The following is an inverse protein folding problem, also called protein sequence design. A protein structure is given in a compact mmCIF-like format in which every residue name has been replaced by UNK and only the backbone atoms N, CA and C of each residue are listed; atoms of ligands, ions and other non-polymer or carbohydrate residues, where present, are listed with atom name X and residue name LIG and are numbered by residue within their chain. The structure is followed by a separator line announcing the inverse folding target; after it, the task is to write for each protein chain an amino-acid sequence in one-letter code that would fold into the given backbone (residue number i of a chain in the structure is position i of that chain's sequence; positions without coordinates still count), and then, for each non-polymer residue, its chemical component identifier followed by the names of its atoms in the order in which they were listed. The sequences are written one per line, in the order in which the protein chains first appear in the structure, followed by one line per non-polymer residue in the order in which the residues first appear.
data_IF_733810249129
#
_entry.id   IF_733810249129
#
_cell.length_a   1.000
_cell.length_b   1.000
_cell.length_c   1.000
_cell.angle_alpha   90.00
_cell.angle_beta   90.00
_cell.angle_gamma   90.00
#
_symmetry.space_group_name_H-M   'P 1'
#
loop_
_entity.id
_entity.type
_entity.pdbx_description
1 polymer ?
#
# COMPACT_ATOMS: atom_id res chain seq x y z
N UNK A 1 39.62 -6.23 9.92
CA UNK A 1 37.84 -6.43 9.80
C UNK A 1 37.29 -5.00 9.19
N UNK A 2 36.85 -5.25 8.01
CA UNK A 2 36.00 -3.94 7.65
C UNK A 2 34.90 -3.84 8.61
N UNK A 3 34.76 -3.17 9.36
CA UNK A 3 33.15 -2.60 9.60
C UNK A 3 32.50 -1.73 8.90
N UNK A 4 31.38 -2.72 8.25
CA UNK A 4 30.47 -1.90 7.60
C UNK A 4 29.99 -1.16 8.23
N UNK A 5 30.13 0.51 8.07
CA UNK A 5 29.46 1.69 8.57
C UNK A 5 27.77 0.78 7.73
N UNK A 6 26.83 0.93 8.92
CA UNK A 6 25.54 0.99 8.60
C UNK A 6 25.49 2.73 8.11
N UNK A 7 25.62 2.71 6.88
CA UNK A 7 25.40 3.96 6.46
C UNK A 7 23.83 4.40 6.77
N UNK A 8 23.63 5.25 7.84
CA UNK A 8 22.47 6.12 8.51
C UNK A 8 22.59 7.62 7.70
N UNK A 9 21.38 7.10 6.95
CA UNK A 9 21.00 8.67 6.75
C UNK A 9 20.12 8.97 7.27
N UNK A 10 19.76 10.27 7.50
CA UNK A 10 19.03 10.86 8.31
C UNK A 10 18.37 11.96 7.64
N UNK A 11 17.00 11.57 7.97
CA UNK A 11 15.92 12.82 7.12
C UNK A 11 15.46 13.46 8.57
N UNK A 12 15.55 14.92 7.71
CA UNK A 12 14.89 16.02 9.00
C UNK A 12 13.48 16.36 7.79
N UNK A 13 12.95 16.55 8.86
CA UNK A 13 11.39 16.96 8.15
C UNK A 13 10.90 18.41 8.97
N UNK A 14 10.49 19.74 8.52
CA UNK A 14 9.94 20.44 9.30
C UNK A 14 8.35 20.01 9.43
N UNK A 15 7.70 20.08 10.57
CA UNK A 15 5.76 19.81 10.61
C UNK A 15 5.44 20.46 11.31
N UNK A 16 4.56 21.21 11.05
CA UNK A 16 3.10 21.22 11.99
C UNK A 16 3.61 21.05 13.45
N UNK A 17 3.77 22.12 14.04
CA UNK A 17 3.20 21.74 15.63
C UNK A 17 2.23 20.65 16.49
N UNK A 18 0.96 20.71 15.85
CA UNK A 18 -0.28 20.08 15.76
C UNK A 18 -0.20 18.87 14.73
N UNK A 19 0.51 18.80 14.17
CA UNK A 19 0.84 17.57 13.41
C UNK A 19 1.91 16.48 13.94
N UNK A 20 3.18 17.43 14.71
CA UNK A 20 4.11 16.65 15.36
C UNK A 20 3.65 15.89 16.93
N UNK A 21 2.53 17.04 17.39
CA UNK A 21 1.48 16.17 18.41
C UNK A 21 0.86 14.80 18.31
N UNK A 22 0.22 14.93 16.90
CA UNK A 22 -0.62 13.91 16.68
C UNK A 22 0.41 12.72 16.62
N UNK A 23 1.19 12.85 16.01
CA UNK A 23 2.18 11.73 15.74
C UNK A 23 3.21 11.43 17.30
N UNK A 24 3.41 11.78 18.08
CA UNK A 24 3.95 11.29 19.32
C UNK A 24 2.56 11.04 20.15
N UNK A 25 1.23 11.33 20.31
CA UNK A 25 0.17 10.58 20.67
C UNK A 25 -0.14 9.34 19.76
N UNK A 26 0.14 8.95 18.85
CA UNK A 26 -0.14 7.56 18.79
C UNK A 26 0.87 6.83 18.49
N UNK A 27 2.39 7.60 18.51
CA UNK A 27 3.62 6.63 18.64
C UNK A 27 3.25 5.91 19.48
N UNK A 28 3.36 7.26 21.26
CA UNK A 28 3.36 6.88 22.75
C UNK A 28 1.81 5.13 23.01
N UNK A 29 1.06 5.73 21.97
CA UNK A 29 -0.24 4.56 22.01
C UNK A 29 0.02 3.38 21.55
N UNK A 30 0.80 3.34 20.62
CA UNK A 30 1.58 1.77 19.81
C UNK A 30 2.66 1.52 20.86
N UNK A 31 3.26 2.10 22.01
CA UNK A 31 4.45 1.88 22.89
C UNK A 31 5.26 1.89 21.43
N UNK A 32 5.88 2.76 20.34
CA UNK A 32 7.19 2.74 19.83
C UNK A 32 7.16 4.02 20.30
N UNK A 33 8.90 4.07 19.99
CA UNK A 33 9.39 5.91 18.95
C UNK A 33 8.76 6.43 18.25
N UNK A 34 9.07 8.03 17.97
CA UNK A 34 8.23 8.25 17.10
C UNK A 34 9.14 7.90 15.55
N UNK A 35 10.29 7.65 15.63
CA UNK A 35 11.14 6.96 14.76
C UNK A 35 10.58 5.82 13.95
N UNK A 36 10.26 4.86 14.74
CA UNK A 36 9.41 3.22 14.85
C UNK A 36 8.15 4.01 14.05
N UNK A 37 7.60 4.65 14.59
CA UNK A 37 6.06 4.92 14.35
C UNK A 37 6.32 5.42 13.03
N UNK A 38 6.85 6.23 12.92
CA UNK A 38 6.76 6.87 11.25
C UNK A 38 7.11 5.89 10.25
N UNK A 39 8.39 5.44 10.22
CA UNK A 39 8.81 4.25 9.68
C UNK A 39 7.80 3.34 9.47
N UNK A 40 7.30 2.56 10.29
CA UNK A 40 6.18 1.54 10.07
C UNK A 40 4.89 1.52 9.40
N UNK A 41 4.82 3.04 9.73
CA UNK A 41 3.09 3.75 8.89
C UNK A 41 3.91 4.01 7.70
N UNK A 42 5.03 4.62 7.39
CA UNK A 42 5.33 4.81 6.16
C UNK A 42 5.21 3.47 4.74
N UNK A 43 6.06 2.32 5.80
CA UNK A 43 6.13 1.19 4.94
C UNK A 43 5.08 -0.05 4.62
N UNK A 44 3.94 0.20 6.06
CA UNK A 44 2.30 -0.27 5.47
C UNK A 44 1.56 0.59 4.46
N UNK A 45 1.74 1.91 4.24
CA UNK A 45 1.57 2.16 3.63
C UNK A 45 1.85 1.96 2.04
N UNK A 46 3.22 1.61 1.92
CA UNK A 46 3.79 1.40 0.59
C UNK A 46 3.53 -0.18 0.28
N UNK A 47 3.40 -0.81 1.29
CA UNK A 47 2.76 -2.41 1.12
C UNK A 47 1.54 -1.83 0.33
N UNK A 48 0.64 -1.40 1.35
CA UNK A 48 -1.21 -1.17 0.95
C UNK A 48 -1.37 -1.09 -0.32
N UNK A 49 -0.51 0.74 -0.82
CA UNK A 49 -0.60 0.95 -1.86
C UNK A 49 0.27 -0.42 -3.58
N UNK A 50 1.21 -0.69 -3.01
CA UNK A 50 1.92 -1.88 -3.75
C UNK A 50 1.00 -3.23 -4.26
N UNK A 51 0.34 -3.47 -2.91
CA UNK A 51 -0.74 -4.69 -3.11
C UNK A 51 -2.40 -3.85 -4.12
N UNK A 52 -2.50 -2.93 -3.98
CA UNK A 52 -3.62 -2.53 -4.52
C UNK A 52 -3.47 -2.52 -6.11
N UNK A 53 -2.33 -1.62 -6.48
CA UNK A 53 -1.68 -1.62 -7.84
C UNK A 53 -1.26 -3.43 -8.43
N UNK A 54 -1.39 -4.00 -7.56
CA UNK A 54 -0.87 -5.21 -7.99
C UNK A 54 -2.14 -6.15 -8.55
N UNK A 55 -3.74 -5.99 -7.57
CA UNK A 55 -4.97 -6.16 -7.68
C UNK A 55 -5.40 -5.59 -9.06
N UNK A 56 -5.25 -4.04 -8.87
CA UNK A 56 -5.47 -3.41 -10.45
C UNK A 56 -5.15 -3.86 -11.45
N UNK A 57 -3.91 -5.11 -11.70
CA UNK A 57 -3.48 -5.50 -13.07
C UNK A 57 -3.83 -6.51 -13.21
N UNK A 58 -4.50 -7.27 -12.07
CA UNK A 58 -5.09 -8.52 -12.12
C UNK A 58 -6.48 -8.35 -12.52
N UNK A 59 -6.85 -7.48 -12.14
CA UNK A 59 -8.56 -7.70 -11.82
C UNK A 59 -8.58 -6.62 -13.62
N UNK A 60 -7.23 -5.59 -14.27
CA UNK A 60 -7.79 -4.75 -15.64
C UNK A 60 -7.34 -5.77 -16.59
N UNK A 61 -6.88 -6.79 -16.50
CA UNK A 61 -6.63 -8.11 -17.64
C UNK A 61 -8.01 -9.10 -17.12
N UNK A 62 -8.78 -9.12 -18.36
CA UNK A 62 -9.72 -9.48 -18.25
C UNK A 62 -8.90 -11.24 -18.71
N UNK A 63 -8.89 -11.77 -17.78
CA UNK A 63 -7.94 -13.40 -18.02
C UNK A 63 -8.60 -14.17 -19.05
N UNK A 64 -7.68 -14.63 -20.09
CA UNK A 64 -7.73 -15.23 -21.43
C UNK A 64 -9.19 -16.41 -21.52
N UNK A 65 -9.33 -17.13 -20.00
CA UNK A 65 -10.29 -17.52 -19.87
C UNK A 65 -11.77 -17.19 -19.67
N UNK A 66 -11.80 -15.93 -18.85
CA UNK A 66 -13.06 -15.23 -18.76
C UNK A 66 -13.35 -14.40 -20.01
N UNK A 67 -12.17 -14.30 -20.76
CA UNK A 67 -12.87 -13.85 -21.84
C UNK A 67 -13.65 -14.92 -23.01
N UNK A 68 -13.26 -16.00 -22.87
CA UNK A 68 -13.78 -17.26 -23.69
C UNK A 68 -14.88 -17.46 -22.92
N UNK A 69 -15.54 -17.38 -21.53
CA UNK A 69 -17.19 -17.42 -21.54
C UNK A 69 -17.54 -16.22 -21.64
N UNK A 70 -17.02 -15.44 -21.27
CA UNK A 70 -17.76 -14.17 -21.97
C UNK A 70 -18.18 -14.01 -23.44
N UNK A 71 -17.46 -14.43 -24.27
CA UNK A 71 -17.60 -14.65 -26.11
C UNK A 71 -18.74 -15.96 -26.09
N UNK A 72 -19.79 -16.04 -24.86
CA UNK A 72 -20.68 -17.32 -24.97
C UNK A 72 -21.66 -16.83 -26.05
N UNK A 73 -22.21 -17.49 -27.14
CA UNK A 73 -23.52 -17.44 -27.80
C UNK A 73 -24.62 -17.34 -27.53
N UNK A 74 -24.90 -18.09 -26.58
CA UNK A 74 -26.06 -18.04 -25.47
C UNK A 74 -26.74 -17.01 -24.82
N UNK A 75 -25.93 -16.18 -24.39
CA UNK A 75 -26.25 -14.44 -24.11
C UNK A 75 -27.30 -13.88 -25.23
N UNK A 76 -27.56 -14.00 -26.40
CA UNK A 76 -28.53 -13.89 -27.09
C UNK A 76 -30.18 -14.14 -26.66
N UNK A 77 -30.33 -15.36 -25.27
CA UNK A 77 -31.46 -15.79 -25.02
C UNK A 77 -31.70 -14.82 -24.12
N UNK A 78 -30.73 -13.64 -23.12
CA UNK A 78 -31.56 -12.79 -22.57
C UNK A 78 -31.82 -11.73 -22.71
N UNK A 79 -31.53 -11.32 -23.77
CA UNK A 79 -31.61 -10.15 -24.62
C UNK A 79 -33.22 -9.60 -25.24
N UNK A 80 -34.54 -10.73 -24.60
CA UNK A 80 -36.20 -10.95 -24.92
C UNK A 80 -36.98 -10.72 -23.69
N UNK A 81 -36.21 -10.27 -22.62
CA UNK A 81 -36.82 -9.87 -21.48
C UNK A 81 -37.19 -8.33 -21.65
#
# INVERSE_FOLDING_TARGET
MNKKSLIRNRLSIDIDPKEHQKIKIFATLHGTSIKEYVLTSIRERLARESEEKQLQLMTSQITPALKEIWDNDKDESYNEL
#
